data_IF_517168527702
#
_entry.id   IF_517168527702
#
_cell.length_a   1.000
_cell.length_b   1.000
_cell.length_c   1.000
_cell.angle_alpha   90.00
_cell.angle_beta   90.00
_cell.angle_gamma   90.00
#
_symmetry.space_group_name_H-M   'P 1'
#
loop_
_entity.id
_entity.type
_entity.pdbx_description
1 polymer ?
#
# COMPACT_ATOMS: atom_id res chain seq x y z
N UNK A 1 -6.89 8.76 4.03
CA UNK A 1 -6.89 8.67 2.60
C UNK A 1 -6.90 7.51 2.81
N UNK A 2 -7.97 6.23 1.56
CA UNK A 2 -7.44 4.83 1.93
C UNK A 2 -7.12 4.45 0.22
N UNK A 3 -6.51 3.58 0.79
CA UNK A 3 -5.97 2.69 -0.54
C UNK A 3 -6.69 1.55 -0.55
N UNK A 4 -6.45 0.51 -1.45
CA UNK A 4 -7.42 -0.50 -1.63
C UNK A 4 -6.52 -1.54 -2.13
N UNK A 5 -6.29 -2.65 -2.16
CA UNK A 5 -6.04 -3.48 -2.88
C UNK A 5 -6.69 -4.54 -2.50
N UNK A 6 -7.31 -5.68 -3.88
CA UNK A 6 -7.72 -6.81 -3.97
C UNK A 6 -7.30 -8.08 -4.14
N UNK A 7 -7.53 -9.03 -3.45
CA UNK A 7 -6.93 -9.98 -3.58
C UNK A 7 -6.52 -10.36 -5.58
N UNK A 8 -7.88 -10.55 -6.08
CA UNK A 8 -7.60 -10.84 -7.91
C UNK A 8 -6.40 -9.38 -8.33
N UNK A 9 -6.23 -8.58 -7.33
CA UNK A 9 -4.71 -7.55 -7.91
C UNK A 9 -3.30 -7.66 -7.32
N UNK A 10 -2.41 -8.30 -7.59
CA UNK A 10 -1.25 -8.12 -7.00
C UNK A 10 -0.15 -7.03 -6.40
N UNK A 11 -0.64 -5.76 -7.40
CA UNK A 11 -0.47 -4.46 -7.53
C UNK A 11 -1.06 -3.41 -7.41
N UNK A 12 -1.37 -2.47 -6.55
CA UNK A 12 -2.69 -1.18 -6.99
C UNK A 12 -1.14 0.06 -6.83
N UNK A 13 -1.23 0.86 -7.21
CA UNK A 13 -0.77 1.92 -7.03
C UNK A 13 -1.66 3.62 -7.75
N UNK A 14 -1.46 4.35 -6.80
CA UNK A 14 -2.01 5.58 -6.75
C UNK A 14 -1.29 6.69 -6.26
N UNK A 15 -0.74 7.07 -7.39
CA UNK A 15 0.12 8.44 -7.70
C UNK A 15 1.26 7.61 -6.67
N UNK A 16 1.82 8.66 -5.36
CA UNK A 16 3.44 8.30 -5.12
C UNK A 16 2.95 6.89 -4.24
N UNK A 17 1.69 6.23 -3.75
CA UNK A 17 1.69 5.09 -3.54
C UNK A 17 1.46 3.99 -3.91
N UNK A 18 2.10 2.56 -3.71
CA UNK A 18 2.30 1.55 -4.35
C UNK A 18 1.98 0.40 -3.11
N UNK A 19 0.86 -0.21 -3.31
CA UNK A 19 0.75 -1.31 -2.67
C UNK A 19 0.62 -2.87 -2.95
N UNK A 20 1.51 -3.79 -2.66
CA UNK A 20 2.15 -4.61 -2.82
C UNK A 20 0.79 -6.31 -2.07
N UNK A 21 0.71 -7.12 -2.62
CA UNK A 21 0.08 -8.06 -1.85
C UNK A 21 0.45 -9.64 -2.47
N UNK A 22 1.35 -9.85 -1.91
CA UNK A 22 2.38 -11.64 -2.41
C UNK A 22 1.13 -12.37 -1.60
N UNK A 23 0.32 -13.32 -2.12
CA UNK A 23 -0.55 -14.22 -1.63
C UNK A 23 -0.01 -15.27 -1.11
N UNK A 24 1.19 -16.06 -1.88
CA UNK A 24 1.84 -16.69 -1.19
C UNK A 24 2.74 -17.04 0.24
N UNK A 25 3.23 -15.24 0.15
CA UNK A 25 3.96 -15.13 1.64
C UNK A 25 2.83 -14.61 2.56
N UNK A 26 1.66 -14.14 2.52
CA UNK A 26 0.63 -13.43 2.93
C UNK A 26 0.83 -12.51 3.39
N UNK A 27 1.52 -11.73 2.69
CA UNK A 27 2.26 -10.29 2.92
C UNK A 27 1.35 -9.35 1.97
N UNK A 28 0.91 -8.12 3.05
CA UNK A 28 0.74 -6.67 2.55
C UNK A 28 2.25 -5.78 2.17
N UNK A 29 2.40 -5.14 1.30
CA UNK A 29 3.25 -4.25 1.67
C UNK A 29 3.00 -2.61 1.02
N UNK A 30 3.44 -1.42 1.85
CA UNK A 30 3.14 -0.25 0.66
C UNK A 30 4.36 0.28 0.97
N UNK A 31 5.02 1.10 -0.43
CA UNK A 31 5.74 1.92 -0.76
C UNK A 31 5.17 3.12 -1.16
N UNK A 32 5.93 4.13 -0.36
CA UNK A 32 5.87 5.69 -0.79
C UNK A 32 7.01 5.74 -1.10
N UNK A 33 6.57 6.44 -2.92
CA UNK A 33 7.88 7.37 -3.31
C UNK A 33 7.79 8.75 -3.23
N UNK A 34 8.72 9.51 -3.35
CA UNK A 34 8.92 10.47 -2.97
C UNK A 34 8.54 11.41 -1.46
N UNK A 35 8.76 10.50 -0.43
CA UNK A 35 7.80 11.02 0.94
C UNK A 35 8.01 12.20 1.02
N UNK A 36 7.18 13.06 1.30
CA UNK A 36 6.91 14.32 1.63
C UNK A 36 6.60 14.69 3.09
N UNK A 37 7.05 15.84 4.20
CA UNK A 37 6.79 16.03 5.20
C UNK A 37 5.27 16.02 5.83
N UNK A 38 4.50 16.16 4.88
CA UNK A 38 3.01 15.92 5.27
C UNK A 38 2.15 14.41 4.96
N UNK A 39 3.20 13.30 4.65
CA UNK A 39 3.18 11.52 4.96
C UNK A 39 3.52 11.50 6.07
N UNK A 40 3.52 11.95 6.92
CA UNK A 40 4.02 11.83 8.18
C UNK A 40 2.60 11.42 9.32
N UNK A 41 2.57 9.83 9.27
CA UNK A 41 1.13 9.54 10.03
C UNK A 41 1.41 8.20 10.38
N UNK A 42 0.25 8.22 11.13
CA UNK A 42 0.21 5.94 11.48
C UNK A 42 -0.92 5.71 10.35
N UNK A 43 -0.14 4.71 9.89
CA UNK A 43 -0.07 3.65 9.26
C UNK A 43 -0.44 2.27 9.24
N UNK A 44 -2.29 1.97 9.21
CA UNK A 44 -2.64 1.16 9.75
C UNK A 44 -3.09 -0.10 8.63
N UNK A 45 -2.52 -1.16 8.75
CA UNK A 45 -2.97 -2.49 8.06
C UNK A 45 -4.53 -2.79 8.10
N UNK A 46 -4.96 -2.77 7.74
CA UNK A 46 -6.52 -3.56 7.90
C UNK A 46 -7.24 -4.48 6.82
N UNK A 47 -7.75 -6.06 6.75
CA UNK A 47 -7.77 -7.10 6.27
C UNK A 47 -9.37 -7.23 5.75
#
# INVERSE_FOLDING_TARGET
FLISIFSVTGKTEDGRFTVFLNKSARRLSLHIADSQPGDSALYICAA
#
